data_IF_533487814308
#
_entry.id   IF_533487814308
#
_cell.length_a   1.000
_cell.length_b   1.000
_cell.length_c   1.000
_cell.angle_alpha   90.00
_cell.angle_beta   90.00
_cell.angle_gamma   90.00
#
_symmetry.space_group_name_H-M   'P 1'
#
loop_
_entity.id
_entity.type
_entity.pdbx_description
1 polymer ?
#
# COMPACT_ATOMS: atom_id res chain seq x y z
N UNK A 1 -19.96 -7.60 -9.13
CA UNK A 1 -18.85 -7.49 -8.82
C UNK A 1 -18.31 -6.29 -9.62
N UNK A 2 -17.75 -5.20 -9.04
CA UNK A 2 -17.25 -4.24 -10.03
C UNK A 2 -15.02 -3.82 -10.12
N UNK A 3 -15.33 -3.35 -11.29
CA UNK A 3 -13.66 -3.39 -11.30
C UNK A 3 -13.40 -1.76 -11.26
N UNK A 4 -12.00 -1.90 -10.25
CA UNK A 4 -11.89 -0.19 -10.00
C UNK A 4 -10.24 0.02 -10.30
N UNK A 5 -9.74 1.29 -11.08
CA UNK A 5 -8.39 1.50 -11.61
C UNK A 5 -7.94 2.41 -10.59
N UNK A 6 -7.02 2.22 -9.83
CA UNK A 6 -5.93 3.20 -8.86
C UNK A 6 -5.57 3.30 -10.18
N UNK A 7 -4.84 4.93 -10.35
CA UNK A 7 -4.03 5.59 -11.34
C UNK A 7 -3.16 6.62 -10.61
N UNK A 8 -2.57 7.11 -11.18
CA UNK A 8 -1.53 8.76 -10.98
C UNK A 8 -0.55 8.68 -12.00
N UNK A 9 0.10 9.62 -12.25
CA UNK A 9 0.90 10.56 -13.15
C UNK A 9 1.78 9.05 -14.05
N UNK A 10 2.38 8.20 -13.03
CA UNK A 10 3.43 7.02 -13.39
C UNK A 10 3.09 5.42 -12.52
N UNK A 11 2.17 5.74 -11.86
CA UNK A 11 1.91 4.65 -11.25
C UNK A 11 2.68 3.94 -10.28
N UNK A 12 3.82 4.70 -9.99
CA UNK A 12 5.29 4.19 -9.03
C UNK A 12 5.15 4.73 -7.87
N UNK A 13 4.01 5.24 -7.32
CA UNK A 13 4.21 6.56 -5.79
C UNK A 13 2.96 6.28 -5.54
N UNK A 14 2.65 7.13 -5.49
CA UNK A 14 1.20 8.07 -4.98
C UNK A 14 -0.36 6.73 -5.04
N UNK A 15 -0.80 6.28 -6.41
CA UNK A 15 -1.43 5.16 -6.19
C UNK A 15 -0.63 3.81 -5.82
N UNK A 16 0.37 3.66 -6.12
CA UNK A 16 1.26 2.48 -5.09
C UNK A 16 0.61 2.45 -3.87
N UNK A 17 1.22 3.58 -3.13
CA UNK A 17 0.96 3.62 -1.85
C UNK A 17 -0.93 3.28 -1.07
N UNK A 18 -1.99 4.39 -1.95
CA UNK A 18 -3.16 3.61 -2.00
C UNK A 18 -3.75 2.22 -1.81
N UNK A 19 -2.84 1.67 -3.37
CA UNK A 19 -2.99 0.15 -2.88
C UNK A 19 -2.31 -0.82 -1.83
N UNK A 20 -1.82 -0.03 -1.18
CA UNK A 20 -0.86 -0.54 -0.51
C UNK A 20 -1.28 -0.61 0.97
N UNK A 21 -1.73 0.91 1.37
CA UNK A 21 -2.86 0.97 2.36
C UNK A 21 -3.76 0.01 2.52
N UNK A 22 -4.92 0.01 1.59
CA UNK A 22 -5.63 -0.42 1.08
C UNK A 22 -5.60 -2.12 1.45
N UNK A 23 -4.73 -2.66 0.87
CA UNK A 23 -4.10 -4.17 1.32
C UNK A 23 -3.68 -4.25 2.73
N UNK A 24 -2.85 -3.51 3.18
CA UNK A 24 -2.90 -3.39 4.62
C UNK A 24 -4.85 -3.17 5.36
N UNK A 25 -5.00 -2.45 5.17
CA UNK A 25 -6.26 -2.43 5.80
C UNK A 25 -7.64 -3.80 5.85
N UNK A 26 -7.40 -4.47 4.38
CA UNK A 26 -8.54 -4.61 4.03
C UNK A 26 -7.96 -6.17 4.35
N UNK A 27 -6.87 -6.98 4.09
CA UNK A 27 -6.78 -8.05 4.27
C UNK A 27 -6.32 -8.73 5.56
N UNK A 28 -5.16 -7.56 6.04
CA UNK A 28 -4.96 -7.38 7.41
C UNK A 28 -3.32 -7.89 7.33
N UNK A 29 -2.95 -8.21 6.04
CA UNK A 29 -1.18 -8.50 6.16
C UNK A 29 -0.45 -7.28 6.45
N UNK A 30 0.24 -7.29 6.90
CA UNK A 30 1.56 -6.20 7.19
C UNK A 30 1.95 -5.56 6.08
N UNK A 31 2.98 -4.36 5.82
CA UNK A 31 3.36 -3.39 4.81
C UNK A 31 4.66 -4.13 4.47
N UNK A 32 5.36 -4.95 5.27
CA UNK A 32 6.38 -5.76 4.25
C UNK A 32 5.78 -6.92 3.10
N UNK A 33 4.65 -7.70 3.32
CA UNK A 33 4.02 -8.58 2.41
C UNK A 33 2.77 -7.97 1.72
N UNK A 34 2.01 -6.53 1.73
CA UNK A 34 1.35 -5.98 1.04
C UNK A 34 2.95 -5.04 -0.08
N UNK A 35 3.59 -5.19 0.24
CA UNK A 35 4.81 -4.32 -0.86
C UNK A 35 5.63 -5.68 -1.85
N UNK A 36 5.33 -6.91 -0.92
CA UNK A 36 5.76 -7.88 -1.57
C UNK A 36 4.86 -8.20 -2.48
N UNK A 37 4.01 -8.35 -2.44
CA UNK A 37 2.49 -9.02 -3.01
C UNK A 37 2.28 -7.75 -4.42
N UNK A 38 2.39 -6.36 -4.38
CA UNK A 38 2.15 -5.60 -5.46
C UNK A 38 2.92 -5.52 -6.50
N UNK A 39 4.42 -5.94 -5.65
CA UNK A 39 5.78 -5.98 -6.68
C UNK A 39 5.95 -7.01 -7.65
N UNK A 40 5.03 -8.02 -7.30
CA UNK A 40 5.12 -9.28 -8.07
C UNK A 40 4.42 -8.73 -9.66
N UNK A 41 3.19 -8.13 -9.57
CA UNK A 41 2.44 -7.94 -10.49
C UNK A 41 2.52 -6.05 -10.63
N UNK A 42 3.72 -5.45 -10.26
CA UNK A 42 3.82 -3.78 -11.01
C UNK A 42 5.22 -3.58 -9.97
N UNK A 43 5.98 -2.99 -11.33
CA UNK A 43 7.08 -1.63 -10.44
C UNK A 43 6.65 -0.89 -9.20
N UNK A 44 7.11 -0.63 -8.03
CA UNK A 44 6.69 0.52 -7.45
C UNK A 44 7.72 0.95 -6.50
N UNK A 45 7.63 2.47 -6.51
CA UNK A 45 8.54 3.14 -5.69
C UNK A 45 8.03 4.09 -4.69
N UNK A 46 6.95 3.96 -4.09
CA UNK A 46 6.32 4.98 -2.76
C UNK A 46 7.70 5.93 -2.11
N UNK A 47 7.78 7.08 -2.31
CA UNK A 47 8.67 8.14 -2.16
C UNK A 47 8.42 7.73 -0.22
N UNK A 48 9.66 8.34 0.49
CA UNK A 48 10.01 8.39 1.79
C UNK A 48 9.13 8.33 2.67
N UNK A 49 8.15 9.48 2.05
CA UNK A 49 6.97 10.14 2.89
C UNK A 49 6.23 9.46 3.05
N UNK A 50 5.72 8.56 1.78
CA UNK A 50 4.39 7.46 1.52
C UNK A 50 4.66 6.40 3.21
N UNK A 51 6.63 5.95 2.36
CA UNK A 51 6.72 4.93 3.93
C UNK A 51 6.62 5.44 4.75
N UNK A 52 7.15 6.47 5.32
CA UNK A 52 6.96 7.14 6.82
C UNK A 52 5.33 6.95 7.03
N UNK A 53 4.69 7.11 6.41
CA UNK A 53 3.00 7.27 6.56
C UNK A 53 2.39 6.03 6.95
N UNK A 54 2.72 4.61 5.53
CA UNK A 54 2.84 3.07 5.61
C UNK A 54 3.24 2.62 6.84
N UNK A 55 4.54 3.04 7.61
CA UNK A 55 4.60 2.83 8.73
C UNK A 55 3.86 2.71 9.61
N UNK A 56 3.65 4.44 9.94
CA UNK A 56 2.62 4.77 10.64
C UNK A 56 1.44 4.36 11.01
N UNK A 57 0.41 4.44 9.78
CA UNK A 57 -0.33 2.94 9.36
C UNK A 57 -0.48 1.66 10.21
N UNK A 58 0.86 1.05 9.81
CA UNK A 58 0.97 -0.20 10.24
C UNK A 58 1.01 0.03 11.45
N UNK A 59 1.61 0.84 12.89
CA UNK A 59 1.27 0.72 14.26
C UNK A 59 -0.17 1.16 14.57
N UNK A 60 -0.87 2.14 13.68
CA UNK A 60 -2.26 2.17 14.01
C UNK A 60 -2.87 0.60 13.94
N UNK A 61 -3.18 -0.22 12.83
CA UNK A 61 -3.52 -0.94 12.48
C UNK A 61 -2.82 -2.79 13.57
N UNK A 62 -2.21 -2.36 13.98
CA UNK A 62 -1.53 -3.15 15.47
C UNK A 62 -1.95 -2.78 16.37
N UNK A 63 -2.30 -1.54 16.61
CA UNK A 63 -2.93 -1.17 18.04
C UNK A 63 -4.24 -1.62 17.95
N UNK A 64 -4.82 -1.93 17.20
CA UNK A 64 -6.42 -2.18 17.18
C UNK A 64 -7.02 -3.42 16.85
N UNK A 65 -6.26 -3.99 16.78
CA UNK A 65 -5.85 -5.58 16.52
C UNK A 65 -5.59 -6.51 17.95
#
# INVERSE_FOLDING_TARGET
GGRVLVHCQHGLSRSASLVLAYLMMKTGVDLISAVKQVKQVRCIRPNSGFIRQLVQLQHELNAVR
#
